data_IF_633604514424
#
_entry.id   IF_633604514424
#
_cell.length_a   1.000
_cell.length_b   1.000
_cell.length_c   1.000
_cell.angle_alpha   90.00
_cell.angle_beta   90.00
_cell.angle_gamma   90.00
#
_symmetry.space_group_name_H-M   'P 1'
#
loop_
_entity.id
_entity.type
_entity.pdbx_description
1 polymer ?
#
# COMPACT_ATOMS: atom_id res chain seq x y z
N UNK A 1 10.64 10.70 11.37
CA UNK A 1 11.05 10.53 9.84
C UNK A 1 12.25 9.10 9.84
N UNK A 2 11.82 8.35 9.43
CA UNK A 2 12.75 7.24 9.31
C UNK A 2 13.06 6.96 7.72
N UNK A 3 14.04 6.31 7.16
CA UNK A 3 14.23 5.69 5.59
C UNK A 3 13.63 5.08 5.29
N UNK A 4 12.21 4.78 5.23
CA UNK A 4 11.25 4.74 4.60
C UNK A 4 10.27 6.03 4.38
N UNK A 5 10.67 6.66 4.85
CA UNK A 5 9.54 8.31 4.21
C UNK A 5 10.32 8.25 3.24
N UNK A 6 11.50 8.25 2.41
CA UNK A 6 11.34 8.40 0.68
C UNK A 6 10.74 7.26 -0.04
N UNK A 7 10.50 6.25 0.44
CA UNK A 7 9.71 5.17 0.07
C UNK A 7 8.13 5.36 0.08
N UNK A 8 7.72 6.01 1.01
CA UNK A 8 6.42 6.31 1.02
C UNK A 8 5.87 7.45 0.41
N UNK A 9 7.14 8.55 0.19
CA UNK A 9 6.76 9.54 -0.97
C UNK A 9 7.40 9.23 -2.25
N UNK A 10 7.65 8.05 -2.69
CA UNK A 10 7.76 7.02 -3.88
C UNK A 10 6.59 6.78 -4.36
N UNK A 11 5.97 5.73 -3.62
CA UNK A 11 4.76 5.26 -3.58
C UNK A 11 3.39 6.04 -3.68
N UNK A 12 3.09 7.22 -2.84
CA UNK A 12 2.46 8.33 -3.26
C UNK A 12 2.47 8.64 -4.55
N UNK A 13 3.53 9.31 -4.65
CA UNK A 13 3.88 10.21 -6.11
C UNK A 13 3.33 9.05 -7.21
N UNK A 14 3.22 7.23 -7.24
CA UNK A 14 3.26 6.70 -7.99
C UNK A 14 1.54 6.13 -8.61
N UNK A 15 0.57 7.05 -7.39
CA UNK A 15 -1.22 6.28 -7.26
C UNK A 15 -1.22 7.31 -8.70
N UNK A 16 -2.55 6.51 -9.23
CA UNK A 16 -3.52 7.51 -10.17
C UNK A 16 -3.87 8.99 -9.13
N UNK A 17 -4.08 9.72 -10.17
CA UNK A 17 -4.86 11.07 -9.35
C UNK A 17 -6.43 10.51 -8.64
N UNK A 18 -7.07 10.02 -8.96
CA UNK A 18 -8.22 9.12 -8.61
C UNK A 18 -7.77 8.42 -7.34
N UNK A 19 -6.77 7.95 -7.13
CA UNK A 19 -6.79 7.75 -5.64
C UNK A 19 -6.55 8.57 -4.66
N UNK A 20 -7.42 8.45 -3.90
CA UNK A 20 -7.90 9.66 -2.46
C UNK A 20 -7.37 8.58 -0.87
N UNK A 21 -5.63 9.08 -1.23
CA UNK A 21 -5.53 8.02 0.38
C UNK A 21 -6.20 8.68 1.55
N UNK A 22 -6.83 8.25 2.81
CA UNK A 22 -7.06 8.37 3.82
C UNK A 22 -6.18 9.51 4.38
N UNK A 23 -6.98 10.67 5.04
CA UNK A 23 -5.89 11.59 5.70
C UNK A 23 -5.38 10.95 7.01
N UNK A 24 -3.89 11.22 7.26
CA UNK A 24 -3.37 10.62 8.57
C UNK A 24 -2.21 9.39 7.68
N UNK A 25 -2.89 9.07 6.66
CA UNK A 25 -2.41 7.19 6.31
C UNK A 25 -0.94 7.53 6.39
N UNK A 26 0.26 8.22 6.71
CA UNK A 26 1.75 8.38 6.53
C UNK A 26 1.88 7.02 7.49
N UNK A 27 1.53 6.17 8.18
CA UNK A 27 1.91 5.22 9.02
C UNK A 27 1.38 3.88 8.16
N UNK A 28 0.05 3.95 7.63
CA UNK A 28 0.18 3.08 5.98
C UNK A 28 1.07 3.71 4.97
N UNK A 29 1.57 4.30 4.71
CA UNK A 29 2.86 4.50 3.21
C UNK A 29 3.95 4.00 3.90
N UNK A 30 4.22 4.29 5.43
CA UNK A 30 5.37 3.43 5.82
C UNK A 30 5.70 1.93 5.61
N UNK A 31 3.80 1.21 5.70
CA UNK A 31 3.70 -0.15 6.16
C UNK A 31 4.28 -0.43 4.16
N UNK A 32 3.70 -0.12 3.38
CA UNK A 32 3.96 -0.08 2.30
C UNK A 32 5.28 -0.20 2.17
N UNK A 33 6.00 0.87 2.59
CA UNK A 33 7.12 1.30 1.93
C UNK A 33 8.30 -0.18 2.73
N UNK A 34 7.84 -0.95 3.48
CA UNK A 34 8.06 -2.21 3.84
C UNK A 34 7.87 -3.46 3.14
N UNK A 35 6.48 -3.40 2.27
CA UNK A 35 6.11 -4.15 1.07
C UNK A 35 7.26 -4.26 -0.31
N UNK A 36 7.46 -2.87 -0.22
CA UNK A 36 8.05 -2.34 -1.37
C UNK A 36 9.40 -2.81 -1.08
N UNK A 37 9.93 -3.00 0.15
CA UNK A 37 11.66 -3.93 0.62
C UNK A 37 11.73 -5.00 0.36
N UNK A 38 10.68 -5.83 0.48
CA UNK A 38 10.64 -7.36 1.33
C UNK A 38 9.95 -7.82 -0.34
N UNK A 39 9.19 -7.65 -1.16
CA UNK A 39 8.69 -7.94 -2.42
C UNK A 39 8.44 -7.24 -3.56
N UNK A 40 8.97 -5.77 -3.56
CA UNK A 40 9.39 -5.34 -4.95
C UNK A 40 7.61 -5.50 -5.50
N UNK A 41 7.83 -5.91 -7.02
CA UNK A 41 7.12 -5.81 -7.89
C UNK A 41 6.27 -7.25 -7.84
N UNK A 42 6.77 -7.91 -6.54
CA UNK A 42 6.09 -9.23 -6.29
C UNK A 42 5.05 -8.75 -5.35
N UNK A 43 4.58 -7.24 -5.09
CA UNK A 43 3.48 -6.92 -4.14
C UNK A 43 2.46 -8.16 -4.94
N UNK A 44 1.07 -7.93 -3.77
CA UNK A 44 -0.04 -8.20 -4.64
C UNK A 44 -1.63 -7.35 -3.83
N UNK A 45 -2.36 -7.53 -4.12
CA UNK A 45 -3.38 -7.07 -3.20
C UNK A 45 -3.81 -7.45 -2.14
N UNK A 46 -3.54 -8.61 -1.61
CA UNK A 46 -3.65 -9.00 -0.32
C UNK A 46 -2.44 -8.71 0.17
N UNK A 47 -1.91 -8.41 -0.25
CA UNK A 47 -0.08 -8.19 0.63
C UNK A 47 -0.74 -6.50 1.22
N UNK A 48 -1.39 -5.68 0.23
CA UNK A 48 -1.46 -4.81 0.68
C UNK A 48 -3.13 -4.29 1.55
N UNK A 49 -3.57 -5.21 1.62
CA UNK A 49 -5.00 -5.38 2.27
C UNK A 49 -4.53 -5.80 3.69
N UNK A 50 -3.39 -6.59 4.02
CA UNK A 50 -2.82 -6.82 4.93
C UNK A 50 -2.69 -5.87 5.95
N UNK A 51 -1.32 -5.08 5.26
CA UNK A 51 -1.09 -3.91 6.05
C UNK A 51 -1.64 -2.88 5.83
N UNK A 52 -3.22 -2.62 5.24
CA UNK A 52 -3.94 -1.50 5.38
C UNK A 52 -5.06 -1.99 6.63
N UNK A 53 -4.84 -3.25 6.95
CA UNK A 53 -6.14 -3.69 8.23
C UNK A 53 -5.11 -3.59 9.47
N UNK A 54 -3.53 -3.91 9.19
CA UNK A 54 -2.60 -3.53 10.06
C UNK A 54 -2.79 -2.43 11.00
N UNK A 55 -2.78 -1.38 9.93
CA UNK A 55 -2.85 0.04 10.66
C UNK A 55 -4.39 0.82 10.59
N UNK A 56 -5.45 -0.22 9.94
CA UNK A 56 -7.06 0.56 10.10
C UNK A 56 -7.48 -0.31 11.42
N UNK A 57 -6.77 -0.82 11.88
CA UNK A 57 -6.83 -1.61 13.46
C UNK A 57 -6.51 -0.47 14.44
N UNK A 58 -5.43 0.44 14.30
CA UNK A 58 -4.72 0.99 15.10
C UNK A 58 -5.65 2.62 15.03
N UNK A 59 -6.64 2.64 14.05
CA UNK A 59 -7.34 3.73 13.81
C UNK A 59 -8.97 3.62 14.50
N UNK A 60 -9.67 2.40 13.02
CA UNK A 60 -11.18 2.13 14.07
C UNK A 60 -11.10 0.29 13.66
N UNK A 61 -11.05 -0.30 15.27
CA UNK A 61 -10.63 -1.81 15.35
C UNK A 61 -12.26 -2.40 15.14
N UNK A 62 -13.15 -1.19 14.99
CA UNK A 62 -14.88 -2.23 14.38
C UNK A 62 -14.58 -1.74 12.51
N UNK A 63 -13.78 -1.69 11.49
CA UNK A 63 -13.80 -0.98 10.29
C UNK A 63 -14.56 -2.73 9.97
N UNK A 64 -16.28 -2.75 8.93
CA UNK A 64 -16.35 -4.17 8.79
C UNK A 64 -15.19 -4.75 7.48
N UNK A 65 -14.05 -4.03 6.80
CA UNK A 65 -13.18 -4.86 6.03
C UNK A 65 -12.63 -5.52 6.40
N UNK A 66 -11.82 -5.30 8.16
CA UNK A 66 -10.98 -6.10 9.04
C UNK A 66 -11.21 -7.75 9.01
N UNK A 67 -11.22 -8.50 7.58
CA UNK A 67 -11.50 -9.79 7.71
C UNK A 67 -10.33 -10.09 6.27
N UNK A 68 -9.97 -11.06 6.12
CA UNK A 68 -9.21 -11.84 4.90
C UNK A 68 -9.33 -11.45 3.67
N UNK A 69 -8.36 -11.69 3.26
CA UNK A 69 -8.63 -10.42 1.40
C UNK A 69 -9.71 -11.20 0.95
N UNK A 70 -9.72 -12.83 1.36
CA UNK A 70 -10.22 -13.44 -0.17
C UNK A 70 -11.83 -13.74 0.87
N UNK A 71 -12.44 -12.91 1.75
CA UNK A 71 -13.62 -12.80 2.58
C UNK A 71 -14.19 -11.48 1.91
N UNK A 72 -13.26 -10.34 1.72
CA UNK A 72 -13.85 -9.40 1.16
C UNK A 72 -14.69 -9.23 -0.49
N UNK A 73 -15.78 -8.67 -0.50
CA UNK A 73 -16.49 -8.17 -1.95
C UNK A 73 -15.55 -7.79 -2.49
N UNK A 74 -15.63 -8.17 -3.78
CA UNK A 74 -14.84 -7.99 -5.17
C UNK A 74 -14.70 -6.85 -5.17
N UNK A 75 -15.85 -5.54 -5.22
CA UNK A 75 -15.76 -4.34 -5.11
C UNK A 75 -14.88 -3.29 -4.23
N UNK A 76 -14.78 -4.17 -2.50
CA UNK A 76 -13.66 -3.86 -1.93
C UNK A 76 -12.83 -4.28 -2.26
N UNK A 77 -12.32 -5.19 -2.44
CA UNK A 77 -10.78 -6.09 -3.11
C UNK A 77 -9.85 -4.87 -4.02
N UNK A 78 -11.09 -4.57 -4.99
CA UNK A 78 -10.91 -3.55 -5.69
C UNK A 78 -9.78 -1.92 -5.90
N UNK A 79 -10.14 -1.89 -4.64
CA UNK A 79 -9.80 -0.65 -3.82
C UNK A 79 -8.41 -0.71 -3.39
N UNK A 80 -8.18 -2.03 -3.25
CA UNK A 80 -6.51 -2.53 -2.97
C UNK A 80 -5.62 -2.36 -4.44
N UNK A 81 -6.00 -2.78 -5.42
CA UNK A 81 -5.15 -2.75 -6.47
C UNK A 81 -4.26 -1.07 -7.06
N UNK A 82 -5.14 -0.10 -6.50
CA UNK A 82 -3.98 1.41 -7.02
C UNK A 82 -3.05 0.76 -6.04
N UNK A 83 -3.10 0.57 -5.42
CA UNK A 83 -1.53 0.91 -4.12
C UNK A 83 -0.69 -0.19 -4.84
N UNK A 84 -1.22 -1.34 -4.77
CA UNK A 84 -0.22 -2.47 -5.43
C UNK A 84 0.52 -2.30 -5.99
N UNK A 85 -0.38 -1.84 -7.76
CA UNK A 85 0.22 -1.19 -8.86
C UNK A 85 1.44 -0.28 -8.26
N UNK A 86 0.77 1.03 -7.35
CA UNK A 86 1.59 2.04 -7.09
C UNK A 86 3.50 1.61 -6.51
N UNK A 87 2.72 0.82 -5.78
CA UNK A 87 4.50 0.12 -5.22
C UNK A 87 5.20 -0.58 -6.31
N UNK A 88 4.57 -1.97 -7.29
CA UNK A 88 5.28 -1.87 -8.12
C UNK A 88 6.02 -1.68 -8.80
N UNK A 89 5.22 -0.11 -9.39
CA UNK A 89 5.85 1.31 -10.09
C UNK A 89 7.05 1.91 -9.62
N UNK A 90 6.68 1.71 -7.95
CA UNK A 90 8.04 2.36 -6.78
C UNK A 90 9.21 1.27 -7.19
N UNK A 91 8.71 0.12 -7.23
CA UNK A 91 10.14 -0.87 -7.12
C UNK A 91 10.65 -0.75 -8.48
N UNK A 92 9.68 -0.49 -9.80
CA UNK A 92 10.84 -0.58 -11.26
C UNK A 92 11.57 0.86 -11.49
N UNK A 93 10.89 1.89 -10.30
CA UNK A 93 11.74 2.68 -10.37
C UNK A 93 13.05 3.13 -9.68
N UNK A 94 12.93 2.25 -8.71
CA UNK A 94 14.06 1.85 -7.86
C UNK A 94 15.34 0.85 -8.53
N UNK A 95 14.80 -0.25 -9.64
CA UNK A 95 15.56 -0.64 -10.36
C UNK A 95 16.12 -0.37 -11.34
N UNK A 96 15.23 0.62 -11.78
CA UNK A 96 15.79 1.43 -13.31
C UNK A 96 16.44 2.28 -13.24
N UNK A 97 16.65 2.82 -12.05
CA UNK A 97 17.83 3.71 -11.79
C UNK A 97 19.52 3.58 -11.45
N UNK A 98 19.73 1.68 -11.48
CA UNK A 98 20.68 1.52 -11.58
C UNK A 98 21.57 0.90 -12.92
N UNK A 99 21.16 1.44 -13.79
CA UNK A 99 21.22 1.39 -14.66
C UNK A 99 23.00 2.27 -15.01
#
# INVERSE_FOLDING_TARGET
>A
MTYLDPLADLIRSCLPPAARPPEGSEDLFRLYAVLLRAKGERVTDEDVHDAWSAWMQTVDDGHASLVPFEDLSPETRASDAPYADAIREAARRLGGGRG
#
